data_IF_600164851099
#
_entry.id   IF_600164851099
#
_cell.length_a   1.000
_cell.length_b   1.000
_cell.length_c   1.000
_cell.angle_alpha   90.00
_cell.angle_beta   90.00
_cell.angle_gamma   90.00
#
_symmetry.space_group_name_H-M   'P 1'
#
loop_
_entity.id
_entity.type
_entity.pdbx_description
1 polymer ?
#
# COMPACT_ATOMS: atom_id res chain seq x y z
N UNK A 1 -51.18 -41.33 4.03
CA UNK A 1 -50.79 -41.19 5.29
C UNK A 1 -48.92 -41.52 4.79
N UNK A 2 -48.47 -42.45 4.26
CA UNK A 2 -47.13 -42.45 3.90
C UNK A 2 -46.68 -42.02 2.85
N UNK A 3 -47.37 -41.69 1.72
CA UNK A 3 -47.42 -40.87 0.11
C UNK A 3 -47.66 -40.10 0.77
N UNK A 4 -48.20 -38.95 1.35
CA UNK A 4 -48.59 -37.71 1.49
C UNK A 4 -47.06 -37.04 2.41
N UNK A 5 -46.29 -37.69 3.13
CA UNK A 5 -44.98 -37.53 4.04
C UNK A 5 -44.07 -37.28 2.88
N UNK A 6 -44.33 -38.64 1.95
CA UNK A 6 -42.63 -38.55 1.19
C UNK A 6 -42.89 -37.47 -0.22
N UNK A 7 -44.30 -36.86 -0.35
CA UNK A 7 -44.40 -35.76 -1.17
C UNK A 7 -43.71 -34.46 -0.59
N UNK A 8 -43.98 -34.34 0.72
CA UNK A 8 -43.74 -33.17 1.19
C UNK A 8 -42.09 -32.80 1.61
N UNK A 9 -41.57 -34.19 1.79
CA UNK A 9 -40.33 -34.16 1.71
C UNK A 9 -39.82 -34.32 0.40
N UNK A 10 -40.35 -34.42 -0.51
CA UNK A 10 -39.19 -34.26 -1.73
C UNK A 10 -39.53 -32.64 -2.26
N UNK A 11 -40.90 -31.98 -1.89
CA UNK A 11 -41.40 -30.47 -2.08
C UNK A 11 -40.09 -29.67 -1.04
N UNK A 12 -39.95 -29.88 -0.05
CA UNK A 12 -38.97 -29.52 1.07
C UNK A 12 -37.55 -29.46 0.15
N UNK A 13 -36.87 -30.71 -0.29
CA UNK A 13 -35.75 -31.20 -0.68
C UNK A 13 -35.98 -30.54 -1.75
N UNK A 14 -36.81 -30.06 -2.91
CA UNK A 14 -36.63 -29.45 -4.27
C UNK A 14 -36.36 -27.70 -3.60
N UNK A 15 -37.00 -27.72 -2.73
CA UNK A 15 -36.92 -25.67 -2.70
C UNK A 15 -35.61 -26.24 -1.57
N UNK A 16 -34.82 -26.60 -1.14
CA UNK A 16 -33.55 -26.26 0.05
C UNK A 16 -32.64 -26.47 -1.46
N UNK A 17 -32.58 -27.52 -2.21
CA UNK A 17 -32.02 -27.67 -3.62
C UNK A 17 -31.95 -26.10 -4.23
N UNK A 18 -32.91 -25.85 -4.70
CA UNK A 18 -33.10 -24.61 -5.28
C UNK A 18 -32.51 -23.36 -4.95
N UNK A 19 -33.22 -22.92 -3.61
CA UNK A 19 -32.46 -22.26 -2.63
C UNK A 19 -31.04 -21.89 -2.52
N UNK A 20 -30.27 -23.01 -2.59
CA UNK A 20 -29.42 -23.66 -2.82
C UNK A 20 -28.06 -23.45 -4.28
N UNK A 21 -28.95 -23.43 -4.92
CA UNK A 21 -28.56 -22.94 -6.69
C UNK A 21 -28.43 -21.47 -6.54
N UNK A 22 -29.24 -20.90 -5.99
CA UNK A 22 -29.23 -19.38 -5.64
C UNK A 22 -28.43 -18.75 -5.25
N UNK A 23 -28.14 -19.42 -4.04
CA UNK A 23 -27.34 -18.44 -3.20
C UNK A 23 -25.56 -18.73 -4.37
N UNK A 24 -25.13 -19.89 -4.74
CA UNK A 24 -23.90 -20.38 -5.15
C UNK A 24 -24.08 -19.29 -6.50
N UNK A 25 -24.89 -19.00 -7.23
CA UNK A 25 -25.36 -17.65 -8.02
C UNK A 25 -24.84 -16.56 -8.09
N UNK A 26 -25.23 -16.13 -6.81
CA UNK A 26 -24.86 -15.05 -6.01
C UNK A 26 -23.47 -14.99 -6.13
N UNK A 27 -22.72 -16.01 -5.46
CA UNK A 27 -21.75 -15.81 -4.73
C UNK A 27 -20.65 -15.95 -5.84
N UNK A 28 -20.96 -16.86 -6.88
CA UNK A 28 -20.12 -16.70 -8.00
C UNK A 28 -19.84 -15.46 -8.63
N UNK A 29 -20.83 -14.46 -8.62
CA UNK A 29 -20.50 -13.19 -9.31
C UNK A 29 -20.21 -12.19 -7.82
N UNK A 30 -20.12 -12.42 -6.41
CA UNK A 30 -19.89 -11.67 -5.74
C UNK A 30 -18.19 -11.87 -5.37
N UNK A 31 -17.98 -13.12 -5.76
CA UNK A 31 -15.89 -13.21 -5.56
C UNK A 31 -15.33 -12.29 -6.17
N UNK A 32 -15.56 -12.14 -7.75
CA UNK A 32 -14.66 -11.42 -8.33
C UNK A 32 -14.52 -10.29 -8.00
N UNK A 33 -15.74 -9.46 -7.14
CA UNK A 33 -15.70 -8.17 -6.73
C UNK A 33 -15.26 -8.52 -5.40
N UNK A 34 -15.45 -8.85 -4.73
CA UNK A 34 -14.49 -8.95 -3.13
C UNK A 34 -13.22 -9.19 -3.40
N UNK A 35 -12.38 -10.65 -4.39
CA UNK A 35 -11.06 -10.27 -4.99
C UNK A 35 -10.48 -8.79 -5.44
N UNK A 36 -11.46 -7.92 -6.17
CA UNK A 36 -11.15 -6.80 -6.53
C UNK A 36 -10.89 -5.68 -5.02
N UNK A 37 -11.96 -5.87 -4.03
CA UNK A 37 -12.00 -4.98 -3.01
C UNK A 37 -10.32 -5.48 -2.25
N UNK A 38 -10.52 -6.61 -1.83
CA UNK A 38 -9.26 -6.90 -0.94
C UNK A 38 -8.04 -6.55 -1.52
N UNK A 39 -7.74 -6.92 -3.03
CA UNK A 39 -6.87 -6.31 -3.54
C UNK A 39 -5.99 -4.85 -3.57
N UNK A 40 -7.27 -4.24 -3.46
CA UNK A 40 -7.19 -2.71 -3.37
C UNK A 40 -6.68 -2.77 -1.72
N UNK A 41 -7.48 -3.29 -0.93
CA UNK A 41 -7.11 -2.96 0.62
C UNK A 41 -5.70 -3.14 0.58
N UNK A 42 -5.31 -4.54 -0.03
CA UNK A 42 -3.75 -5.17 0.23
C UNK A 42 -3.03 -3.84 -0.25
N UNK A 43 -3.24 -3.28 -1.24
CA UNK A 43 -2.37 -1.82 -1.95
C UNK A 43 -2.52 -1.13 -1.05
N UNK A 44 -3.54 -0.72 -0.20
CA UNK A 44 -3.34 0.48 0.51
C UNK A 44 -2.80 0.38 2.00
N UNK A 45 -2.57 -0.79 2.44
CA UNK A 45 -2.34 -1.44 3.77
C UNK A 45 -0.59 -1.71 3.52
N UNK A 46 0.12 -2.07 1.69
CA UNK A 46 1.16 -2.23 1.97
C UNK A 46 2.03 -0.85 1.95
N UNK A 47 1.18 -0.26 1.20
CA UNK A 47 1.52 1.44 1.35
C UNK A 47 1.23 2.46 2.55
N UNK A 48 0.13 2.08 3.42
CA UNK A 48 0.61 2.62 5.21
C UNK A 48 1.95 1.57 6.05
N UNK A 49 2.01 0.32 5.78
CA UNK A 49 2.92 -0.28 6.34
C UNK A 49 4.55 0.45 5.86
N UNK A 50 4.59 0.47 4.74
CA UNK A 50 5.65 1.43 4.16
C UNK A 50 6.02 2.79 4.45
N UNK A 51 5.13 3.60 5.40
CA UNK A 51 5.29 4.95 5.77
C UNK A 51 6.09 5.05 7.15
N UNK A 52 6.72 6.03 6.98
CA UNK A 52 7.75 6.36 8.36
C UNK A 52 7.11 7.83 8.65
N UNK A 53 6.49 7.74 9.68
CA UNK A 53 5.67 9.05 10.08
C UNK A 53 6.55 10.20 10.97
N UNK A 54 7.46 9.71 11.61
CA UNK A 54 8.30 10.26 12.03
C UNK A 54 9.71 11.15 11.50
N UNK A 55 9.98 10.39 10.52
CA UNK A 55 11.18 11.47 9.32
C UNK A 55 11.22 10.92 8.49
N UNK A 56 11.42 11.66 7.58
CA UNK A 56 11.64 10.97 5.93
C UNK A 56 13.07 10.48 5.37
N UNK A 57 12.91 8.94 5.25
CA UNK A 57 14.14 8.11 4.68
C UNK A 57 14.19 8.69 2.87
N UNK A 58 15.57 9.26 3.07
CA UNK A 58 16.24 9.44 2.08
C UNK A 58 17.27 8.88 1.72
N UNK A 59 16.86 7.57 0.96
CA UNK A 59 18.24 6.53 0.41
C UNK A 59 18.56 7.25 -1.16
N UNK A 60 20.27 7.30 -1.31
CA UNK A 60 20.79 7.42 -2.32
C UNK A 60 21.78 6.48 -2.81
N UNK A 61 21.89 6.15 -4.01
CA UNK A 61 23.00 5.85 -4.84
C UNK A 61 24.23 6.26 -4.87
N UNK A 62 25.35 5.88 -4.63
CA UNK A 62 26.59 6.67 -5.29
C UNK A 62 26.34 8.45 -5.27
N UNK A 63 26.11 8.84 -3.92
CA UNK A 63 26.60 10.50 -3.95
C UNK A 63 27.70 10.87 -3.96
N UNK A 64 27.62 11.82 -5.06
CA UNK A 64 29.21 12.20 -5.51
C UNK A 64 29.61 13.92 -4.30
N UNK A 65 28.57 13.97 -3.81
CA UNK A 65 28.61 15.20 -3.32
C UNK A 65 27.36 15.33 -1.93
N UNK A 66 28.11 15.25 -0.82
CA UNK A 66 26.99 14.99 0.39
C UNK A 66 26.39 16.97 0.88
N UNK A 67 27.41 17.60 0.19
CA UNK A 67 27.63 18.98 0.32
C UNK A 67 25.76 19.67 -0.14
N UNK A 68 25.10 19.02 -0.55
CA UNK A 68 24.00 19.32 -1.30
C UNK A 68 22.94 18.76 -0.32
N UNK A 69 23.63 18.30 0.90
CA UNK A 69 22.45 17.48 2.11
C UNK A 69 22.73 18.32 3.06
N UNK A 70 23.19 19.24 3.53
CA UNK A 70 23.65 20.33 4.70
C UNK A 70 22.34 21.19 4.52
N UNK A 71 22.40 21.67 3.52
CA UNK A 71 20.77 22.95 4.09
C UNK A 71 19.37 22.27 4.18
N UNK A 72 19.36 20.65 4.19
CA UNK A 72 18.29 20.09 4.98
C UNK A 72 18.58 19.69 6.14
N UNK A 73 17.39 19.89 7.12
CA UNK A 73 17.46 19.53 8.55
C UNK A 73 17.79 17.86 8.63
N UNK A 74 18.96 17.48 8.57
CA UNK A 74 19.44 16.02 8.50
C UNK A 74 19.21 15.91 10.09
N UNK A 75 18.94 14.33 10.52
CA UNK A 75 18.39 13.85 11.28
C UNK A 75 19.59 12.78 12.19
N UNK A 76 19.92 12.19 10.98
CA UNK A 76 20.90 11.25 10.60
C UNK A 76 21.49 10.72 9.36
N UNK A 77 22.68 10.73 9.27
CA UNK A 77 23.28 9.85 7.74
C UNK A 77 23.93 8.50 8.37
N UNK A 78 23.61 7.46 7.50
CA UNK A 78 23.78 6.44 7.73
C UNK A 78 24.55 6.24 6.24
N UNK A 79 25.91 5.94 6.16
CA UNK A 79 26.79 5.73 5.13
C UNK A 79 26.92 4.51 4.80
N UNK A 80 26.84 3.69 3.65
CA UNK A 80 26.92 1.80 3.66
C UNK A 80 27.55 2.28 1.94
N UNK A 81 28.65 0.99 2.02
CA UNK A 81 29.73 1.04 0.88
C UNK A 81 29.12 1.52 -0.52
N UNK A 82 27.40 1.61 -0.77
CA UNK A 82 26.99 1.96 -2.19
C UNK A 82 26.14 2.67 -1.96
N UNK A 83 25.77 3.11 -0.41
CA UNK A 83 24.33 3.68 -0.86
C UNK A 83 24.04 4.75 0.41
N UNK A 84 23.89 5.86 0.79
CA UNK A 84 23.67 6.89 1.88
C UNK A 84 22.07 6.78 2.20
N UNK A 85 21.68 6.40 3.41
CA UNK A 85 20.90 6.59 3.85
C UNK A 85 20.57 7.90 5.08
N UNK A 86 19.67 9.18 4.54
CA UNK A 86 19.69 9.70 5.27
C UNK A 86 18.45 10.12 5.68
N UNK A 87 18.46 10.47 7.24
CA UNK A 87 16.68 11.03 7.80
C UNK A 87 16.71 12.31 7.82
N UNK A 88 15.62 13.12 7.19
CA UNK A 88 14.94 14.41 6.96
C UNK A 88 14.25 14.36 7.91
N UNK A 89 14.07 15.74 8.60
CA UNK A 89 12.89 16.07 9.64
C UNK A 89 11.57 16.04 8.63
N UNK A 90 10.20 15.47 9.24
CA UNK A 90 9.11 15.70 9.29
C UNK A 90 8.72 17.15 8.98
N UNK A 91 8.84 18.10 9.65
CA UNK A 91 8.61 19.05 9.42
C UNK A 91 8.11 20.14 8.19
N UNK A 92 8.87 19.19 7.23
CA UNK A 92 8.72 19.78 5.56
C UNK A 92 7.39 19.48 4.93
N UNK A 93 7.05 20.39 3.87
CA UNK A 93 6.11 19.92 3.19
C UNK A 93 6.89 18.68 1.76
N UNK A 94 5.98 17.63 2.01
CA UNK A 94 6.63 16.60 0.89
C UNK A 94 6.93 16.67 -0.63
N UNK A 95 5.65 17.48 -1.14
CA UNK A 95 5.97 18.20 -2.20
C UNK A 95 7.04 18.76 -2.47
N UNK A 96 6.90 20.22 -1.66
CA UNK A 96 8.03 20.76 -1.70
C UNK A 96 9.40 20.04 -1.63
N UNK A 97 9.83 19.60 -0.62
CA UNK A 97 10.64 19.08 -0.22
C UNK A 97 11.42 17.65 -1.37
N UNK A 98 10.60 17.00 -2.64
CA UNK A 98 10.62 16.29 -3.27
C UNK A 98 11.23 17.04 -4.40
N UNK A 99 10.69 18.44 -4.58
CA UNK A 99 10.92 19.41 -5.94
C UNK A 99 12.17 19.60 -5.76
N UNK A 100 12.49 20.24 -4.66
CA UNK A 100 13.89 20.46 -4.48
C UNK A 100 14.94 19.90 -4.42
N UNK A 101 14.72 18.37 -3.63
CA UNK A 101 15.10 17.45 -3.77
C UNK A 101 15.89 16.73 -5.19
N UNK A 102 14.59 16.46 -5.94
CA UNK A 102 14.67 16.95 -7.53
C UNK A 102 15.93 17.42 -8.37
N UNK A 103 15.57 18.72 -7.91
CA UNK A 103 16.34 19.62 -8.69
C UNK A 103 18.09 19.42 -8.04
N UNK A 104 18.39 19.40 -6.69
CA UNK A 104 19.27 19.49 -6.15
C UNK A 104 20.15 18.20 -6.06
N UNK A 105 19.63 16.81 -6.57
CA UNK A 105 20.32 15.88 -7.00
C UNK A 105 20.41 15.31 -8.48
N UNK A 106 19.84 16.16 -9.20
CA UNK A 106 20.08 16.03 -10.58
C UNK A 106 21.41 15.99 -10.96
N UNK A 107 21.90 14.99 -11.76
CA UNK A 107 23.19 14.40 -12.06
C UNK A 107 23.90 14.49 -10.67
N UNK A 108 23.72 14.13 -9.58
CA UNK A 108 24.70 14.18 -8.82
C UNK A 108 24.61 12.73 -7.84
N UNK A 109 23.64 12.30 -8.51
CA UNK A 109 23.26 10.64 -7.99
C UNK A 109 22.55 9.44 -9.56
N UNK A 110 23.07 8.67 -9.04
CA UNK A 110 22.55 7.40 -10.04
C UNK A 110 20.75 7.15 -10.16
N UNK A 111 20.29 6.90 -8.64
CA UNK A 111 19.19 7.12 -8.09
C UNK A 111 19.48 7.40 -6.80
N UNK A 112 17.50 8.01 -6.39
CA UNK A 112 17.25 8.18 -4.84
C UNK A 112 15.43 7.67 -4.93
N UNK A 113 15.53 7.62 -3.51
CA UNK A 113 13.91 7.10 -2.93
C UNK A 113 13.93 7.95 -1.75
N UNK A 114 12.51 8.31 -1.53
CA UNK A 114 11.99 8.87 -0.29
C UNK A 114 11.41 8.12 0.04
N UNK A 115 10.72 7.82 1.27
CA UNK A 115 9.79 7.32 1.92
C UNK A 115 8.61 8.11 2.30
N UNK A 116 7.39 7.54 2.17
CA UNK A 116 6.20 7.93 1.85
C UNK A 116 6.20 8.86 3.83
N UNK A 117 5.38 9.97 3.65
CA UNK A 117 5.19 10.25 5.12
C UNK A 117 3.27 10.47 4.57
N UNK A 118 2.36 9.77 5.23
CA UNK A 118 0.97 9.91 5.08
C UNK A 118 0.31 10.87 5.92
N UNK A 119 1.31 11.25 6.55
CA UNK A 119 0.59 12.45 7.85
C UNK A 119 0.73 13.98 7.15
N UNK A 120 1.63 14.15 5.81
CA UNK A 120 1.92 14.95 5.36
C UNK A 120 1.00 16.05 3.86
N UNK A 121 -0.11 14.61 4.32
CA UNK A 121 -1.01 15.24 3.03
C UNK A 121 -2.62 15.22 3.95
N UNK A 122 -2.24 15.08 5.31
CA UNK A 122 -3.21 15.71 6.29
C UNK A 122 -3.28 16.90 6.55
#
# INVERSE_FOLDING_TARGET
MKEEITEIKSIFSSKSKEKGKSVKKYLKILIPHIALILIIALRFSIAFYGACPDSYELDIDNLHDLDVLNQYDVLNVTENENKTTVYLSNQYNEKELLNNLAIDLEGKCDWYSLSWNIYSYL
#
